data_IF_734837801753
#
_entry.id   IF_734837801753
#
_cell.length_a   1.000
_cell.length_b   1.000
_cell.length_c   1.000
_cell.angle_alpha   90.00
_cell.angle_beta   90.00
_cell.angle_gamma   90.00
#
_symmetry.space_group_name_H-M   'P 1'
#
loop_
_entity.id
_entity.type
_entity.pdbx_description
1 polymer ?
#
# COMPACT_ATOMS: atom_id res chain seq x y z
N UNK A 1 -29.97 -0.22 5.63
CA UNK A 1 -29.84 -1.49 6.71
C UNK A 1 -28.38 -2.10 5.97
N UNK A 2 -27.66 -2.81 7.25
CA UNK A 2 -26.43 -3.38 7.26
C UNK A 2 -26.10 -4.41 7.59
N UNK A 3 -26.02 -5.45 7.56
CA UNK A 3 -25.34 -7.07 8.12
C UNK A 3 -23.59 -6.87 8.18
N UNK A 4 -22.89 -6.94 9.41
CA UNK A 4 -21.94 -7.31 9.71
C UNK A 4 -21.37 -8.76 10.08
N UNK A 5 -20.65 -8.73 9.87
CA UNK A 5 -19.72 -10.56 10.14
C UNK A 5 -18.70 -10.38 9.92
N UNK A 6 -17.93 -10.88 11.13
CA UNK A 6 -16.44 -10.83 11.82
C UNK A 6 -16.05 -11.19 12.70
N UNK A 7 -14.92 -11.48 12.96
CA UNK A 7 -14.06 -12.03 14.70
C UNK A 7 -13.13 -11.01 14.30
N UNK A 8 -13.15 -10.84 16.01
CA UNK A 8 -11.97 -10.16 16.59
C UNK A 8 -11.13 -10.58 17.84
N UNK A 9 -9.77 -11.08 17.81
CA UNK A 9 -8.97 -11.57 18.23
C UNK A 9 -8.07 -10.79 19.13
N UNK A 10 -8.00 -10.54 20.45
CA UNK A 10 -6.90 -9.66 21.12
C UNK A 10 -6.24 -10.26 22.46
N UNK A 11 -4.76 -10.16 22.21
CA UNK A 11 -3.83 -11.10 23.31
C UNK A 11 -3.46 -9.87 23.87
N UNK A 12 -3.29 -9.76 25.10
CA UNK A 12 -2.79 -8.67 26.08
C UNK A 12 -1.90 -8.94 27.14
N UNK A 13 -0.89 -8.64 27.74
CA UNK A 13 0.17 -8.78 28.79
C UNK A 13 0.01 -7.49 29.21
N UNK A 14 0.04 -7.28 30.09
CA UNK A 14 -0.38 -5.99 31.04
C UNK A 14 0.56 -6.13 32.54
N UNK A 15 1.30 -6.87 32.48
CA UNK A 15 2.37 -7.60 33.99
C UNK A 15 3.63 -7.91 33.43
N UNK A 16 4.61 -7.36 34.51
CA UNK A 16 5.92 -8.28 34.32
C UNK A 16 7.36 -6.81 34.03
N UNK A 17 8.08 -7.08 34.07
CA UNK A 17 9.35 -6.20 34.51
C UNK A 17 10.16 -5.97 33.33
N UNK A 18 9.54 -6.60 31.83
CA UNK A 18 10.11 -6.58 30.99
C UNK A 18 9.57 -6.41 29.30
N UNK A 19 8.62 -6.73 29.61
CA UNK A 19 7.88 -6.99 28.38
C UNK A 19 6.34 -6.90 28.43
N UNK A 20 5.50 -5.94 28.05
CA UNK A 20 4.06 -5.70 28.32
C UNK A 20 3.63 -5.09 27.08
N UNK A 21 2.11 -5.04 26.90
CA UNK A 21 1.84 -4.33 25.44
C UNK A 21 0.23 -5.71 25.11
N UNK A 22 -0.20 -5.58 23.73
CA UNK A 22 -1.48 -6.36 23.51
C UNK A 22 -0.92 -6.61 21.98
N UNK A 23 -1.55 -7.54 21.16
CA UNK A 23 -2.07 -7.44 19.55
C UNK A 23 -3.27 -7.91 19.65
N UNK A 24 -3.61 -7.08 18.83
CA UNK A 24 -5.35 -6.92 18.29
C UNK A 24 -5.46 -7.07 16.47
N UNK A 25 -6.59 -8.32 16.24
CA UNK A 25 -6.73 -8.59 14.96
C UNK A 25 -8.40 -8.29 14.89
N UNK A 26 -8.87 -7.70 13.74
CA UNK A 26 -9.87 -7.73 13.62
C UNK A 26 -10.13 -8.32 12.21
N UNK A 27 -10.76 -9.01 11.75
CA UNK A 27 -11.59 -9.79 10.43
C UNK A 27 -13.11 -9.00 10.58
N UNK A 28 -13.36 -8.52 9.69
CA UNK A 28 -14.93 -8.00 9.46
C UNK A 28 -15.22 -7.62 7.79
N UNK A 29 -16.66 -8.23 7.57
CA UNK A 29 -17.10 -7.56 6.05
C UNK A 29 -18.22 -6.86 6.86
N UNK A 30 -18.79 -5.81 6.41
CA UNK A 30 -19.80 -4.95 6.18
C UNK A 30 -20.68 -4.94 4.73
N UNK A 31 -22.03 -5.47 4.76
CA UNK A 31 -22.65 -4.86 3.43
C UNK A 31 -23.58 -4.31 3.79
N UNK A 32 -23.70 -3.36 3.40
CA UNK A 32 -24.59 -1.76 3.47
C UNK A 32 -25.50 -1.90 2.40
N UNK A 33 -26.78 -1.71 2.12
CA UNK A 33 -27.95 -1.40 0.94
C UNK A 33 -29.06 -0.40 2.17
N UNK A 34 -29.67 0.42 0.77
CA UNK A 34 -30.74 1.48 0.98
C UNK A 34 -32.21 0.34 1.22
N UNK A 35 -33.16 0.60 1.83
CA UNK A 35 -34.47 0.58 1.95
C UNK A 35 -35.19 1.46 0.47
N UNK A 36 -35.54 1.00 0.33
CA UNK A 36 -36.79 1.72 -1.09
C UNK A 36 -35.25 3.13 -2.11
N UNK A 37 -36.19 3.80 -2.82
CA UNK A 37 -35.36 4.83 -3.56
C UNK A 37 -35.05 5.90 -3.08
N UNK A 38 -33.62 6.34 -3.12
CA UNK A 38 -33.16 7.62 -2.51
C UNK A 38 -33.58 8.53 -3.19
N UNK A 39 -34.80 8.94 -3.40
CA UNK A 39 -35.22 9.74 -4.30
C UNK A 39 -37.29 9.98 -4.57
N UNK A 40 -37.57 10.98 -3.75
CA UNK A 40 -39.19 10.36 -4.72
C UNK A 40 -39.49 11.87 -5.21
N UNK A 41 -39.80 12.00 -6.62
CA UNK A 41 -40.04 12.73 -7.61
C UNK A 41 -41.38 13.14 -7.45
N UNK A 42 -41.59 14.07 -7.50
CA UNK A 42 -43.41 14.97 -7.62
C UNK A 42 -44.22 14.45 -8.63
N UNK A 43 -43.04 14.47 -9.94
CA UNK A 43 -43.84 13.82 -11.36
C UNK A 43 -43.68 12.36 -11.53
N UNK A 44 -45.19 11.96 -11.58
CA UNK A 44 -45.12 10.43 -11.48
C UNK A 44 -44.30 9.86 -12.68
N UNK A 45 -43.86 10.62 -14.06
CA UNK A 45 -43.44 9.89 -15.25
C UNK A 45 -41.94 9.58 -14.85
N UNK A 46 -40.92 10.68 -14.18
CA UNK A 46 -39.94 11.03 -14.18
C UNK A 46 -39.81 9.83 -12.58
N UNK A 47 -40.81 9.56 -11.73
CA UNK A 47 -40.35 8.64 -10.67
C UNK A 47 -40.71 7.26 -11.25
N UNK A 48 -41.83 7.19 -12.31
CA UNK A 48 -41.06 5.75 -12.78
C UNK A 48 -40.35 5.36 -13.71
N UNK A 49 -39.77 6.48 -14.32
CA UNK A 49 -38.11 6.40 -14.88
C UNK A 49 -36.96 5.77 -13.71
N UNK A 50 -37.06 6.54 -12.72
CA UNK A 50 -36.03 6.58 -11.72
C UNK A 50 -36.01 4.96 -11.03
N UNK A 51 -37.80 4.50 -11.11
CA UNK A 51 -37.86 3.45 -10.18
C UNK A 51 -37.46 2.03 -10.92
N UNK A 52 -37.65 2.38 -12.81
CA UNK A 52 -37.15 1.33 -13.59
C UNK A 52 -35.38 1.24 -13.41
N UNK A 53 -34.71 2.70 -13.49
CA UNK A 53 -33.37 2.70 -13.66
C UNK A 53 -32.46 2.78 -12.93
N UNK A 54 -32.83 2.87 -11.20
CA UNK A 54 -31.91 3.14 -10.10
C UNK A 54 -31.41 1.78 -9.71
N UNK A 55 -30.31 1.87 -9.10
CA UNK A 55 -29.62 1.14 -8.55
C UNK A 55 -29.48 1.12 -6.83
N UNK A 56 -30.48 1.75 -6.67
CA UNK A 56 -30.45 2.59 -5.34
C UNK A 56 -30.73 1.33 -4.20
N UNK A 57 -31.15 0.43 -4.57
CA UNK A 57 -31.32 -0.62 -3.69
C UNK A 57 -30.38 -1.90 -3.75
N UNK A 58 -29.57 -1.76 -4.82
CA UNK A 58 -27.76 -2.57 -4.59
C UNK A 58 -27.83 -2.31 -3.78
N UNK A 59 -27.27 -4.03 -3.43
CA UNK A 59 -26.31 -4.09 -1.68
C UNK A 59 -25.22 -3.83 -2.06
N UNK A 60 -24.13 -3.06 -1.59
CA UNK A 60 -23.28 -3.04 -1.33
C UNK A 60 -22.31 -4.07 -0.37
N UNK A 61 -21.61 -5.03 -1.48
CA UNK A 61 -20.71 -6.21 -0.49
C UNK A 61 -19.31 -6.04 -0.51
N UNK A 62 -18.77 -5.38 0.16
CA UNK A 62 -17.57 -4.89 -0.34
C UNK A 62 -16.89 -6.07 0.65
N UNK A 63 -15.60 -6.37 -0.02
CA UNK A 63 -14.70 -7.20 0.04
C UNK A 63 -14.20 -7.25 1.84
N UNK A 64 -14.15 -8.16 2.43
CA UNK A 64 -13.56 -7.87 4.13
C UNK A 64 -12.11 -7.05 3.54
N UNK A 65 -11.62 -6.30 4.66
CA UNK A 65 -10.56 -5.46 5.18
C UNK A 65 -9.77 -5.65 6.58
N UNK A 66 -9.16 -6.83 6.61
CA UNK A 66 -8.70 -7.05 7.84
C UNK A 66 -7.48 -6.29 8.48
N UNK A 67 -7.73 -5.83 9.83
CA UNK A 67 -6.72 -4.48 10.47
C UNK A 67 -5.90 -5.27 11.26
N UNK A 68 -4.85 -5.02 11.73
CA UNK A 68 -4.29 -5.97 13.23
C UNK A 68 -3.58 -4.62 13.56
N UNK A 69 -3.31 -4.55 14.84
CA UNK A 69 -2.54 -3.69 15.63
C UNK A 69 -1.85 -4.07 16.91
N UNK A 70 -0.57 -3.77 16.86
CA UNK A 70 0.60 -3.83 18.14
C UNK A 70 0.77 -2.78 18.98
N UNK A 71 0.60 -3.20 19.92
CA UNK A 71 1.75 -1.57 21.59
C UNK A 71 2.25 -2.81 22.00
N UNK A 72 3.97 -2.47 21.79
CA UNK A 72 4.99 -3.70 22.74
C UNK A 72 5.58 -2.90 22.85
N UNK A 73 5.37 -2.71 24.48
CA UNK A 73 6.57 -2.44 25.42
C UNK A 73 7.46 -3.37 25.76
N UNK A 74 8.92 -2.95 25.60
CA UNK A 74 9.45 -3.53 26.41
C UNK A 74 10.64 -2.34 27.06
N UNK A 75 11.16 -3.03 28.70
CA UNK A 75 11.74 -2.01 29.67
C UNK A 75 12.88 -3.18 29.90
N UNK A 76 13.66 -2.58 30.54
CA UNK A 76 14.81 -2.99 31.36
C UNK A 76 14.98 -2.33 32.87
N UNK A 77 14.92 -3.52 33.71
CA UNK A 77 15.12 -3.12 35.25
C UNK A 77 16.00 -1.98 35.48
N UNK A 78 15.53 -1.06 36.44
CA UNK A 78 16.72 0.06 36.91
C UNK A 78 18.50 0.09 37.09
N UNK A 79 18.32 -1.36 37.60
CA UNK A 79 19.58 -1.73 38.27
C UNK A 79 20.18 -2.96 37.34
N UNK A 80 19.82 -3.24 35.76
CA UNK A 80 20.25 -4.46 34.79
C UNK A 80 21.51 -3.91 34.34
N UNK A 81 22.41 -5.23 34.48
CA UNK A 81 23.82 -5.37 33.96
C UNK A 81 24.73 -4.66 34.83
N UNK A 82 26.49 -4.60 34.45
CA UNK A 82 26.94 -4.09 35.28
C UNK A 82 27.26 -2.70 35.25
N UNK A 83 27.64 -2.32 37.17
CA UNK A 83 27.57 -0.78 37.24
C UNK A 83 28.96 -0.22 36.72
N UNK A 84 28.85 0.82 36.52
CA UNK A 84 30.29 1.89 35.78
C UNK A 84 29.94 3.21 36.39
N UNK A 85 31.03 3.30 37.62
CA UNK A 85 30.84 5.05 37.45
C UNK A 85 29.11 5.60 38.59
N UNK A 86 28.57 4.37 39.36
CA UNK A 86 27.56 4.30 40.01
C UNK A 86 26.19 4.51 38.71
N UNK A 87 26.21 4.17 37.20
CA UNK A 87 25.26 4.32 37.07
C UNK A 87 25.41 2.55 36.51
N UNK A 88 23.91 2.61 35.66
CA UNK A 88 23.80 1.13 35.20
C UNK A 88 23.28 1.80 33.47
N UNK A 89 24.58 1.53 32.65
CA UNK A 89 24.25 1.74 31.44
C UNK A 89 23.25 0.79 30.44
N UNK A 90 22.80 -0.42 30.78
CA UNK A 90 22.09 -1.56 30.25
C UNK A 90 20.67 -1.36 31.34
N UNK A 91 20.33 -0.49 32.23
CA UNK A 91 19.29 -0.21 32.89
C UNK A 91 18.22 0.46 32.43
N UNK A 92 16.96 0.59 32.93
CA UNK A 92 15.78 1.67 32.68
C UNK A 92 15.79 2.24 31.42
N UNK A 93 15.88 1.00 30.41
CA UNK A 93 15.67 1.14 29.09
C UNK A 93 14.20 1.12 28.80
N UNK A 94 13.21 2.08 28.30
CA UNK A 94 11.96 2.20 27.35
C UNK A 94 11.95 2.00 26.03
N UNK A 95 11.66 1.12 25.33
CA UNK A 95 11.14 0.96 24.00
C UNK A 95 10.00 0.44 23.83
N UNK A 96 8.95 1.30 23.42
CA UNK A 96 7.66 1.18 22.87
C UNK A 96 7.26 1.19 21.24
N UNK A 97 6.64 -0.10 20.75
CA UNK A 97 6.75 -0.10 19.14
C UNK A 97 4.90 -0.11 18.83
N UNK A 98 4.71 0.75 18.51
CA UNK A 98 3.21 0.72 17.93
C UNK A 98 3.51 0.26 16.06
N UNK A 99 3.11 -0.70 15.94
CA UNK A 99 2.70 -1.72 14.63
C UNK A 99 1.25 -1.66 14.00
N UNK A 100 0.83 -1.29 13.05
CA UNK A 100 -0.47 -1.28 12.29
C UNK A 100 0.05 -2.07 11.18
N UNK A 101 -1.29 -2.65 10.75
CA UNK A 101 -1.36 -3.25 9.62
C UNK A 101 -3.01 -3.47 8.88
N UNK A 102 -2.76 -3.34 7.77
CA UNK A 102 -4.14 -3.30 7.17
C UNK A 102 -4.05 -4.03 5.79
N UNK A 103 -5.45 -4.81 5.62
CA UNK A 103 -5.24 -5.13 4.19
C UNK A 103 -5.67 -4.28 3.56
N UNK A 104 -5.18 -4.18 1.80
CA UNK A 104 -5.22 -3.59 0.65
C UNK A 104 -6.68 -4.12 0.38
N UNK A 105 -7.04 -2.86 -0.05
CA UNK A 105 -8.86 -2.88 -0.79
C UNK A 105 -9.20 -3.59 -2.03
N UNK A 106 -9.92 -4.49 -1.72
CA UNK A 106 -10.22 -4.84 -3.44
C UNK A 106 -11.22 -3.62 -4.51
N UNK A 107 -10.89 -3.14 -5.29
CA UNK A 107 -11.49 -2.56 -6.18
C UNK A 107 -11.77 -3.28 -7.88
N UNK A 108 -12.75 -2.79 -8.67
CA UNK A 108 -13.03 -3.24 -9.88
C UNK A 108 -12.06 -2.43 -11.23
N UNK A 109 -10.89 -3.19 -11.19
CA UNK A 109 -10.06 -2.74 -12.65
C UNK A 109 -10.55 -3.65 -14.00
N UNK A 110 -10.97 -2.29 -14.96
CA UNK A 110 -11.47 -3.21 -16.27
C UNK A 110 -10.56 -2.48 -17.37
N UNK A 111 -10.00 -1.87 -17.30
CA UNK A 111 -8.69 -1.08 -18.24
C UNK A 111 -9.65 -0.25 -18.96
N UNK A 112 -10.24 1.02 -18.24
CA UNK A 112 -10.87 2.21 -18.77
C UNK A 112 -12.36 1.92 -19.17
N UNK A 113 -13.25 1.09 -18.75
CA UNK A 113 -14.44 0.58 -19.11
C UNK A 113 -15.61 -0.09 -18.49
N UNK A 114 -16.36 -0.89 -18.92
CA UNK A 114 -17.18 -1.99 -17.92
C UNK A 114 -16.78 -3.04 -18.36
N UNK A 115 -16.49 -4.69 -18.24
CA UNK A 115 -16.51 -5.83 -18.41
C UNK A 115 -17.46 -6.16 -17.19
N UNK A 116 -19.13 -7.10 -18.05
CA UNK A 116 -20.21 -7.47 -17.22
C UNK A 116 -19.23 -8.89 -16.53
N UNK A 117 -19.54 -9.11 -15.40
CA UNK A 117 -19.43 -9.54 -14.17
C UNK A 117 -17.83 -9.68 -13.94
N UNK A 118 -16.87 -8.16 -14.43
CA UNK A 118 -15.52 -8.16 -14.04
C UNK A 118 -15.61 -7.45 -12.44
N UNK A 119 -15.80 -7.84 -11.46
CA UNK A 119 -15.95 -6.79 -9.76
C UNK A 119 -15.05 -7.20 -9.26
N UNK A 120 -14.57 -6.18 -8.10
CA UNK A 120 -13.72 -6.79 -7.29
C UNK A 120 -12.40 -7.56 -7.43
N UNK A 121 -11.78 -7.48 -8.71
CA UNK A 121 -10.94 -8.18 -9.39
C UNK A 121 -9.46 -8.28 -9.08
N UNK A 122 -9.18 -7.17 -8.12
CA UNK A 122 -7.91 -6.53 -8.41
C UNK A 122 -7.81 -5.80 -6.47
N UNK A 123 -6.66 -6.05 -5.98
CA UNK A 123 -6.49 -5.76 -4.64
C UNK A 123 -5.38 -4.48 -4.59
N UNK A 124 -5.04 -3.79 -3.82
CA UNK A 124 -3.91 -2.49 -3.71
C UNK A 124 -3.54 -3.84 -2.94
N UNK A 125 -2.10 -3.00 -2.90
CA UNK A 125 -0.81 -4.13 -1.40
C UNK A 125 -1.48 -3.62 0.01
N UNK A 126 -1.11 -4.37 0.62
CA UNK A 126 -0.89 -3.93 1.77
C UNK A 126 -0.38 -2.73 2.79
N UNK A 127 -1.57 -2.24 3.58
CA UNK A 127 -0.69 -0.70 4.10
C UNK A 127 -0.21 -0.95 5.94
N UNK A 128 1.09 -0.84 6.10
CA UNK A 128 2.35 -1.23 6.92
C UNK A 128 2.63 0.08 7.80
N UNK A 129 2.43 0.41 8.78
CA UNK A 129 2.87 1.00 9.94
C UNK A 129 3.87 0.64 11.52
N UNK A 130 4.66 1.77 11.59
CA UNK A 130 5.88 0.77 12.78
C UNK A 130 6.21 2.63 13.09
N UNK A 131 5.53 3.04 14.22
CA UNK A 131 6.40 4.07 14.91
C UNK A 131 7.05 3.66 16.19
N UNK A 132 8.34 3.96 16.81
CA UNK A 132 9.02 3.69 17.71
C UNK A 132 9.45 4.97 18.63
N UNK A 133 9.05 4.61 19.68
CA UNK A 133 10.02 5.50 20.99
C UNK A 133 10.23 4.45 22.27
N UNK A 134 11.94 5.47 22.02
CA UNK A 134 12.85 4.71 22.81
C UNK A 134 13.29 6.29 24.12
N UNK A 135 13.61 5.78 25.17
CA UNK A 135 13.83 6.53 26.45
C UNK A 135 14.96 5.44 27.19
N UNK A 136 15.74 6.10 28.21
CA UNK A 136 16.36 5.85 28.42
C UNK A 136 16.74 6.48 29.70
N UNK A 137 16.37 6.73 30.64
CA UNK A 137 16.90 7.43 32.10
C UNK A 137 18.34 7.09 32.95
N UNK A 138 18.86 7.63 33.32
CA UNK A 138 20.10 7.87 34.09
C UNK A 138 19.90 8.99 35.28
N UNK A 139 19.90 8.06 36.45
CA UNK A 139 20.46 9.05 37.91
C UNK A 139 21.65 9.74 37.49
N UNK A 140 21.80 10.69 37.83
CA UNK A 140 22.85 11.72 37.84
C UNK A 140 22.90 12.16 39.61
N UNK A 141 22.25 12.78 40.22
CA UNK A 141 22.06 12.80 41.86
C UNK A 141 20.83 12.14 42.22
N UNK A 142 21.03 12.60 43.31
CA UNK A 142 19.46 12.01 44.84
C UNK A 142 18.27 12.33 44.26
N UNK A 143 18.30 13.80 43.58
CA UNK A 143 17.46 14.90 43.21
C UNK A 143 17.53 14.62 41.37
N UNK A 144 18.16 14.39 40.96
CA UNK A 144 18.04 14.72 39.20
C UNK A 144 18.45 13.25 38.77
N UNK A 145 17.20 13.45 37.73
CA UNK A 145 17.13 12.21 36.83
C UNK A 145 17.10 12.73 35.16
N UNK A 146 17.73 12.43 34.72
CA UNK A 146 18.28 12.77 33.06
C UNK A 146 17.19 11.80 32.54
N UNK A 147 16.71 12.39 31.70
CA UNK A 147 15.72 10.74 30.42
C UNK A 147 16.06 11.26 28.65
N UNK A 148 16.69 10.63 28.17
CA UNK A 148 16.89 10.66 26.43
C UNK A 148 15.73 10.30 26.23
N UNK A 149 15.04 10.65 25.01
CA UNK A 149 13.63 10.41 23.95
C UNK A 149 14.27 9.83 22.86
N UNK A 150 14.31 9.33 22.08
CA UNK A 150 13.97 9.65 20.48
C UNK A 150 12.64 8.76 20.05
N UNK A 151 12.14 9.70 19.24
CA UNK A 151 10.76 9.42 18.44
C UNK A 151 10.53 9.29 16.84
N UNK A 152 10.74 7.43 16.70
CA UNK A 152 10.57 7.89 15.00
C UNK A 152 9.19 7.06 14.68
N UNK A 153 8.79 8.10 13.68
CA UNK A 153 7.78 7.86 13.24
C UNK A 153 7.73 7.06 11.86
N UNK A 154 7.62 5.84 11.10
CA UNK A 154 7.32 4.77 10.54
C UNK A 154 9.21 4.55 10.33
N UNK A 155 9.45 3.75 11.56
CA UNK A 155 11.06 3.42 11.51
C UNK A 155 11.42 2.60 10.49
N UNK A 156 10.82 1.59 10.32
CA UNK A 156 11.25 0.60 9.01
C UNK A 156 10.92 1.50 7.50
N UNK A 157 11.03 2.48 7.45
CA UNK A 157 10.22 3.29 6.24
C UNK A 157 9.65 2.64 5.20
N UNK A 158 8.16 2.40 5.42
CA UNK A 158 7.51 1.56 4.88
C UNK A 158 7.23 2.66 3.95
N UNK A 159 6.63 2.16 2.53
CA UNK A 159 6.56 2.97 1.33
C UNK A 159 5.02 2.79 1.21
N UNK A 160 4.16 2.74 1.64
CA UNK A 160 2.70 2.79 1.54
C UNK A 160 1.97 3.99 0.37
N UNK A 161 2.00 3.22 -0.87
CA UNK A 161 1.59 3.96 -2.01
C UNK A 161 0.48 4.58 -1.92
N UNK A 162 0.07 6.00 -1.95
CA UNK A 162 -1.35 6.27 -2.55
C UNK A 162 -1.91 6.04 -3.32
N UNK A 163 -3.14 5.86 -3.30
CA UNK A 163 -4.65 5.41 -4.09
C UNK A 163 -4.74 6.52 -4.96
N UNK A 164 -4.18 7.97 -4.56
CA UNK A 164 -5.49 9.08 -5.04
C UNK A 164 -4.39 10.15 -5.12
N UNK A 165 -3.46 10.32 -3.94
CA UNK A 165 -3.07 11.85 -4.15
C UNK A 165 -1.40 11.74 -5.19
N UNK A 166 -1.09 10.63 -5.54
CA UNK A 166 0.23 10.95 -6.17
C UNK A 166 -0.18 11.26 -7.84
N UNK A 167 -1.63 10.93 -8.06
CA UNK A 167 -2.07 10.83 -9.71
C UNK A 167 -2.68 12.62 -10.31
N UNK A 168 -1.56 13.18 -10.93
CA UNK A 168 -2.71 14.66 -11.37
C UNK A 168 -3.63 14.04 -12.13
N UNK A 169 -4.27 13.41 -12.94
CA UNK A 169 -5.71 12.80 -13.37
C UNK A 169 -5.96 11.49 -13.45
N UNK A 170 -7.52 11.64 -14.12
CA UNK A 170 -7.23 9.87 -14.43
C UNK A 170 -6.57 9.21 -15.56
N UNK A 171 -6.08 9.70 -16.35
CA UNK A 171 -4.90 9.07 -17.46
C UNK A 171 -3.45 8.81 -17.01
N UNK A 172 -3.19 9.58 -15.68
CA UNK A 172 -2.18 9.30 -14.85
C UNK A 172 -2.54 7.81 -14.09
N UNK A 173 -3.93 8.02 -13.26
CA UNK A 173 -3.71 6.54 -12.93
C UNK A 173 -4.48 5.85 -13.78
N UNK A 174 -4.68 6.04 -15.41
CA UNK A 174 -4.89 4.69 -15.67
C UNK A 174 -3.67 4.34 -16.53
N UNK A 175 -2.38 5.30 -16.94
CA UNK A 175 -1.25 4.68 -17.21
C UNK A 175 -0.85 4.04 -15.94
N UNK A 176 -0.20 4.45 -15.21
CA UNK A 176 0.30 3.57 -13.71
C UNK A 176 -0.19 1.87 -13.59
N UNK A 177 -1.48 2.16 -13.37
CA UNK A 177 -2.39 0.37 -13.90
C UNK A 177 -2.24 0.20 -15.01
N UNK A 178 -2.29 0.69 -16.08
CA UNK A 178 -1.98 -0.32 -17.13
C UNK A 178 -0.47 -0.41 -17.49
N UNK A 179 0.38 -0.54 -16.98
CA UNK A 179 1.84 -0.65 -16.66
C UNK A 179 2.46 -1.90 -15.94
N UNK A 180 1.12 -1.93 -15.16
CA UNK A 180 1.65 -3.14 -13.82
C UNK A 180 1.24 -4.41 -14.48
N UNK A 181 1.85 -5.74 -14.46
CA UNK A 181 1.78 -6.36 -14.85
C UNK A 181 0.88 -7.46 -13.73
N UNK A 182 -0.27 -7.15 -14.47
CA UNK A 182 -1.10 -8.09 -13.53
C UNK A 182 -1.33 -9.87 -13.51
N UNK A 183 -1.84 -10.90 -12.84
CA UNK A 183 -1.65 -11.87 -12.90
C UNK A 183 -2.11 -12.46 -13.86
N UNK A 184 -1.85 -13.59 -14.71
CA UNK A 184 -2.60 -14.06 -15.58
C UNK A 184 -4.30 -13.78 -15.70
N UNK A 185 -4.66 -14.62 -14.67
CA UNK A 185 -6.09 -14.79 -14.54
C UNK A 185 -6.66 -13.36 -14.41
N UNK A 186 -6.04 -12.51 -14.14
CA UNK A 186 -6.89 -10.98 -14.06
C UNK A 186 -6.68 -10.53 -15.10
N UNK A 187 -5.58 -10.55 -15.95
CA UNK A 187 -5.21 -10.13 -17.44
C UNK A 187 -6.16 -11.07 -18.53
N UNK A 188 -6.36 -12.16 -18.45
CA UNK A 188 -7.07 -12.82 -19.50
C UNK A 188 -8.74 -12.56 -19.54
N UNK A 189 -9.19 -11.87 -18.07
CA UNK A 189 -10.86 -11.11 -18.07
C UNK A 189 -10.69 -9.47 -18.70
N UNK A 190 -9.89 -8.98 -18.83
CA UNK A 190 -9.34 -8.08 -19.35
C UNK A 190 -8.96 -7.98 -20.74
N UNK A 191 -8.96 -8.58 -21.36
CA UNK A 191 -8.64 -9.09 -23.08
C UNK A 191 -9.48 -8.68 -23.84
N UNK A 192 -9.95 -8.16 -23.21
CA UNK A 192 -11.40 -7.48 -24.47
C UNK A 192 -11.39 -5.93 -24.39
N UNK A 193 -10.52 -5.12 -23.39
CA UNK A 193 -10.27 -4.10 -22.96
C UNK A 193 -8.90 -3.31 -23.21
N UNK A 194 -7.59 -4.54 -22.53
CA UNK A 194 -6.15 -3.72 -23.16
C UNK A 194 -5.70 -5.30 -22.81
N UNK A 195 -4.59 -5.00 -23.57
CA UNK A 195 -3.36 -6.36 -22.96
C UNK A 195 -2.37 -6.21 -22.00
N UNK A 196 -2.61 -6.85 -21.42
CA UNK A 196 -2.53 -6.84 -20.43
C UNK A 196 -1.05 -7.95 -20.22
N UNK A 197 0.53 -7.41 -19.63
CA UNK A 197 1.64 -8.48 -19.48
C UNK A 197 1.86 -8.69 -18.26
N UNK A 198 1.54 -11.08 -18.68
CA UNK A 198 0.86 -11.28 -17.16
C UNK A 198 2.34 -11.30 -16.33
N UNK A 199 2.14 -11.14 -14.78
CA UNK A 199 2.99 -11.19 -14.15
C UNK A 199 2.77 -11.18 -12.14
N UNK A 200 2.75 -10.67 -11.48
CA UNK A 200 2.59 -10.70 -10.28
C UNK A 200 2.42 -9.50 -9.65
N UNK A 201 2.41 -8.40 -9.79
CA UNK A 201 2.07 -6.84 -9.56
C UNK A 201 0.59 -6.58 -9.52
N UNK A 202 0.69 -5.84 -8.44
CA UNK A 202 -0.23 -5.60 -7.63
C UNK A 202 -0.42 -4.19 -7.42
N UNK A 203 -1.73 -3.15 -7.53
CA UNK A 203 -1.57 -1.70 -7.37
C UNK A 203 -1.18 -1.52 -6.01
N UNK A 204 -0.18 -0.39 -5.81
CA UNK A 204 0.57 -0.16 -4.62
C UNK A 204 2.17 -0.34 -5.25
N UNK A 205 2.37 -0.94 -5.98
CA UNK A 205 4.05 -1.96 -6.57
C UNK A 205 4.16 -0.34 -7.39
N UNK A 206 5.46 -0.49 -7.07
CA UNK A 206 6.16 1.14 -7.13
C UNK A 206 7.74 0.96 -8.03
N UNK A 207 8.10 1.32 -9.05
CA UNK A 207 9.31 1.22 -9.74
C UNK A 207 10.57 1.39 -8.48
N UNK A 208 11.25 0.33 -8.42
CA UNK A 208 12.59 -0.29 -7.51
C UNK A 208 13.28 1.07 -7.06
N UNK A 209 14.23 0.79 -9.19
CA UNK A 209 15.63 1.54 -9.47
C UNK A 209 15.62 1.97 -11.17
N UNK A 210 16.00 3.40 -10.94
CA UNK A 210 16.58 3.36 -12.84
C UNK A 210 15.33 4.20 -13.22
N UNK A 211 15.43 4.51 -14.33
CA UNK A 211 15.12 5.37 -15.45
C UNK A 211 13.55 4.16 -15.93
N UNK A 212 12.56 5.02 -16.31
CA UNK A 212 11.02 4.43 -16.41
C UNK A 212 11.78 4.03 -18.24
N UNK A 213 10.93 2.37 -18.03
CA UNK A 213 11.29 2.10 -19.64
C UNK A 213 10.09 1.22 -19.80
N UNK A 214 9.15 2.42 -20.82
CA UNK A 214 8.10 1.81 -21.25
C UNK A 214 8.05 0.38 -21.77
N UNK A 215 7.23 -0.53 -21.14
CA UNK A 215 6.98 -1.86 -22.24
C UNK A 215 5.28 -1.77 -22.91
N UNK A 216 5.46 -1.58 -24.02
CA UNK A 216 4.52 -1.40 -24.65
C UNK A 216 4.11 -2.46 -25.14
N UNK A 217 2.67 -2.71 -24.63
CA UNK A 217 1.86 -4.71 -25.04
C UNK A 217 1.07 -4.30 -26.24
N UNK A 218 1.74 -5.32 -26.98
CA UNK A 218 1.13 -5.10 -28.69
C UNK A 218 0.89 -7.43 -28.97
N UNK A 219 -0.64 -7.29 -29.49
CA UNK A 219 -0.85 -8.66 -29.95
C UNK A 219 0.53 -9.32 -31.34
N UNK A 220 0.65 -8.81 -32.51
CA UNK A 220 1.71 -9.12 -32.97
C UNK A 220 2.92 -7.78 -33.85
N UNK A 221 3.89 -7.66 -33.00
CA UNK A 221 4.78 -7.03 -33.90
C UNK A 221 4.87 -6.51 -34.99
N UNK A 222 4.66 -6.92 -35.71
CA UNK A 222 4.50 -6.47 -37.44
C UNK A 222 3.22 -5.91 -37.50
N UNK A 223 2.49 -5.89 -36.94
CA UNK A 223 1.04 -4.74 -36.71
C UNK A 223 1.46 -3.34 -36.10
N UNK A 224 2.73 -3.29 -35.65
CA UNK A 224 3.06 -1.77 -35.45
C UNK A 224 2.92 -1.01 -36.43
N UNK A 225 2.69 0.02 -36.52
CA UNK A 225 3.07 1.12 -37.61
C UNK A 225 4.04 1.86 -37.30
N UNK A 226 5.00 2.53 -38.19
CA UNK A 226 6.01 3.00 -37.77
C UNK A 226 6.22 4.40 -37.08
N UNK A 227 4.76 5.18 -37.23
CA UNK A 227 4.74 6.35 -36.74
C UNK A 227 3.84 6.07 -35.06
N UNK A 228 3.67 4.54 -34.80
CA UNK A 228 3.43 4.44 -33.35
C UNK A 228 4.50 3.56 -32.62
N UNK A 229 5.94 3.85 -33.32
CA UNK A 229 6.81 3.25 -32.86
C UNK A 229 7.59 4.49 -31.70
N UNK A 230 7.56 4.14 -30.25
CA UNK A 230 7.93 5.00 -29.31
C UNK A 230 9.31 4.81 -29.22
N UNK A 231 9.90 6.39 -29.31
CA UNK A 231 11.93 5.76 -29.19
C UNK A 231 11.86 5.37 -27.26
N UNK A 232 12.71 4.70 -27.22
CA UNK A 232 13.71 3.80 -26.19
C UNK A 232 12.57 3.29 -25.38
N UNK A 233 10.99 3.06 -26.22
CA UNK A 233 10.65 1.47 -25.48
C UNK A 233 10.98 -0.02 -25.84
N UNK A 234 10.40 -0.44 -25.17
CA UNK A 234 10.56 -2.12 -25.62
C UNK A 234 9.07 -2.78 -25.59
N UNK A 235 8.68 -3.43 -26.35
CA UNK A 235 7.79 -4.23 -27.05
C UNK A 235 7.37 -5.41 -25.80
N UNK A 236 6.01 -5.94 -26.00
CA UNK A 236 6.09 -7.28 -25.57
C UNK A 236 4.94 -7.58 -26.52
N UNK A 237 5.37 -8.65 -27.64
CA UNK A 237 4.50 -9.58 -28.00
C UNK A 237 3.61 -10.62 -27.53
N UNK A 238 2.50 -10.56 -27.66
CA UNK A 238 1.60 -11.40 -26.98
C UNK A 238 1.83 -13.10 -27.19
N UNK A 239 1.66 -13.25 -28.62
CA UNK A 239 2.05 -14.01 -28.86
C UNK A 239 3.06 -14.75 -28.88
N UNK A 240 4.18 -14.78 -28.89
CA UNK A 240 5.45 -15.21 -28.73
C UNK A 240 6.08 -15.21 -27.46
N UNK A 241 5.48 -14.43 -26.63
CA UNK A 241 5.41 -13.84 -24.85
C UNK A 241 7.29 -13.26 -25.03
N UNK A 242 7.64 -12.76 -26.15
CA UNK A 242 8.90 -11.97 -25.82
C UNK A 242 9.00 -10.21 -25.92
N UNK A 243 10.09 -9.94 -25.81
CA UNK A 243 10.44 -8.80 -25.81
C UNK A 243 11.17 -7.98 -26.84
N UNK A 244 10.73 -7.02 -27.31
CA UNK A 244 11.56 -6.49 -28.51
C UNK A 244 11.99 -5.06 -28.61
N UNK A 245 12.92 -4.49 -29.03
CA UNK A 245 13.32 -2.99 -29.26
C UNK A 245 13.05 -2.82 -31.14
N UNK A 246 13.35 -1.90 -31.16
CA UNK A 246 13.34 -1.12 -32.98
C UNK A 246 14.59 -0.61 -32.41
N UNK A 247 15.19 -1.42 -33.75
CA UNK A 247 16.25 -0.43 -34.21
C UNK A 247 16.46 0.42 -35.32
N UNK A 248 16.02 1.23 -35.30
CA UNK A 248 15.68 1.81 -36.72
C UNK A 248 14.85 1.45 -37.79
N UNK A 249 15.37 -0.12 -38.29
CA UNK A 249 15.27 -0.74 -39.71
C UNK A 249 14.15 -1.50 -39.15
N UNK A 250 14.38 -2.46 -38.20
CA UNK A 250 14.00 -3.75 -37.81
C UNK A 250 13.11 -4.50 -36.28
N UNK A 251 12.57 -5.18 -35.91
CA UNK A 251 12.74 -5.41 -34.19
C UNK A 251 13.88 -6.50 -34.12
N UNK A 252 14.56 -6.35 -32.85
CA UNK A 252 15.44 -6.93 -32.08
C UNK A 252 14.76 -7.28 -30.92
N UNK A 253 15.26 -8.71 -30.96
CA UNK A 253 14.70 -9.20 -29.36
C UNK A 253 15.67 -8.74 -28.44
N UNK A 254 15.36 -8.46 -27.16
CA UNK A 254 15.83 -7.38 -26.18
C UNK A 254 16.26 -8.90 -25.42
N UNK A 255 17.69 -8.09 -25.01
CA UNK A 255 19.10 -9.10 -24.10
C UNK A 255 18.35 -9.49 -22.74
N UNK A 256 18.45 -10.76 -22.47
CA UNK A 256 17.92 -11.18 -21.73
C UNK A 256 18.25 -10.70 -20.21
N UNK A 257 19.85 -10.02 -19.95
CA UNK A 257 20.24 -9.52 -19.18
C UNK A 257 19.85 -7.73 -18.89
N UNK A 258 19.74 -7.36 -19.80
CA UNK A 258 18.75 -5.97 -20.23
C UNK A 258 17.35 -6.07 -19.51
N UNK A 259 16.32 -7.11 -19.83
CA UNK A 259 15.06 -7.48 -19.65
C UNK A 259 15.00 -7.70 -18.02
N UNK A 260 15.82 -9.02 -17.69
CA UNK A 260 15.57 -9.01 -16.35
C UNK A 260 16.20 -7.68 -15.25
N UNK A 261 17.10 -7.27 -15.56
CA UNK A 261 16.95 -5.82 -15.00
C UNK A 261 15.67 -4.85 -14.82
N UNK A 262 15.27 -4.87 -16.02
CA UNK A 262 14.02 -4.31 -16.09
C UNK A 262 12.43 -4.68 -15.20
N UNK A 263 12.60 -5.96 -15.35
CA UNK A 263 11.70 -6.42 -14.91
C UNK A 263 11.77 -6.35 -13.20
N UNK A 264 13.06 -6.91 -12.75
CA UNK A 264 13.68 -7.34 -11.41
C UNK A 264 13.54 -5.28 -10.89
N UNK A 265 13.72 -4.69 -11.68
CA UNK A 265 13.89 -3.10 -11.38
C UNK A 265 12.36 -2.35 -11.07
N UNK A 266 11.44 -3.35 -11.62
CA UNK A 266 10.28 -2.42 -12.00
C UNK A 266 10.23 -1.50 -12.88
N UNK A 267 11.42 -1.14 -13.87
CA UNK A 267 11.38 -0.10 -14.15
C UNK A 267 10.01 0.71 -15.70
N UNK A 268 9.38 -0.57 -15.88
CA UNK A 268 7.91 -0.42 -16.61
C UNK A 268 6.81 0.34 -15.73
N UNK A 269 6.99 0.30 -14.61
CA UNK A 269 6.17 0.88 -13.94
C UNK A 269 6.13 2.64 -14.24
N UNK A 270 5.14 3.15 -14.41
CA UNK A 270 4.99 4.38 -14.73
C UNK A 270 4.28 5.01 -13.40
N UNK A 271 4.71 5.60 -12.78
CA UNK A 271 4.53 6.32 -11.37
C UNK A 271 4.09 7.75 -11.40
N UNK A 272 3.58 7.96 -10.48
CA UNK A 272 2.59 9.03 -10.26
C UNK A 272 2.91 10.35 -10.92
N UNK A 273 2.64 11.22 -11.59
CA UNK A 273 3.49 12.69 -11.77
C UNK A 273 3.15 13.68 -10.84
N UNK A 274 2.66 13.26 -9.74
CA UNK A 274 2.68 13.99 -8.59
C UNK A 274 3.80 13.27 -7.43
N UNK A 275 4.74 13.09 -7.35
CA UNK A 275 5.95 12.11 -7.04
C UNK A 275 6.19 12.21 -5.66
N UNK A 276 5.95 13.50 -5.12
CA UNK A 276 5.51 13.92 -3.76
C UNK A 276 4.93 13.50 -2.60
N UNK A 277 3.90 12.89 -2.78
CA UNK A 277 2.71 12.76 -2.93
C UNK A 277 1.96 11.18 -3.11
N UNK A 278 3.07 10.78 -3.94
CA UNK A 278 3.20 9.22 -4.50
C UNK A 278 3.55 8.24 -2.67
N UNK A 279 3.88 8.69 -1.83
CA UNK A 279 4.17 8.12 -0.31
C UNK A 279 3.49 8.61 0.51
N UNK A 280 2.99 8.42 1.68
CA UNK A 280 2.93 9.03 2.49
C UNK A 280 3.31 8.41 3.74
N UNK A 281 3.49 9.43 4.87
CA UNK A 281 4.26 9.15 6.30
C UNK A 281 5.78 9.23 5.86
N UNK A 282 6.58 9.94 5.35
CA UNK A 282 7.59 9.84 5.41
C UNK A 282 8.03 9.24 7.15
N UNK A 283 9.41 9.17 6.65
CA UNK A 283 9.99 8.65 8.81
C UNK A 283 10.54 9.92 8.94
N UNK A 284 10.43 10.30 10.02
CA UNK A 284 11.03 11.21 10.96
C UNK A 284 11.45 10.70 12.27
N UNK A 285 12.50 11.73 12.45
CA UNK A 285 13.42 11.51 13.98
C UNK A 285 13.72 12.42 15.16
N UNK A 286 12.69 12.05 15.56
CA UNK A 286 12.76 13.22 16.75
C UNK A 286 13.41 13.10 18.37
N UNK A 287 14.61 13.94 18.83
CA UNK A 287 15.32 13.85 19.73
C UNK A 287 14.97 14.84 21.10
N UNK A 288 14.93 14.20 22.44
CA UNK A 288 14.70 14.99 23.39
C UNK A 288 15.07 14.66 24.43
N UNK A 289 15.27 15.57 25.53
CA UNK A 289 16.00 15.74 26.59
C UNK A 289 14.97 15.99 28.19
N UNK A 290 14.53 15.41 28.92
CA UNK A 290 13.89 15.70 29.94
C UNK A 290 15.11 15.30 31.67
N UNK A 291 14.42 16.77 32.08
CA UNK A 291 15.12 17.14 32.97
C UNK A 291 14.11 16.97 34.22
N UNK A 292 14.69 16.05 35.09
CA UNK A 292 13.14 15.81 36.35
C UNK A 292 14.19 16.29 37.79
N UNK A 293 13.37 17.03 38.56
CA UNK A 293 14.31 17.50 39.95
C UNK A 293 13.07 17.33 40.37
N UNK A 294 13.64 16.28 42.02
CA UNK A 294 12.40 16.26 43.36
C UNK A 294 13.33 17.37 44.03
N UNK A 295 11.91 18.02 44.48
CA UNK A 295 12.22 19.53 45.55
C UNK A 295 11.44 19.25 46.85
N UNK A 296 12.31 18.99 47.61
CA UNK A 296 11.80 18.04 49.22
C UNK A 296 11.02 16.97 49.37
#
# INVERSE_FOLDING_TARGET
YADVRGFEITLSKNRGDWIQGFLNYTYDVRSTGHFEFNYAYENPAAQREYERTARDSEQSKPVPRPYARANMSFFTPYEFGPEFAGVYPLGDWRLTLLASWSSGFYFTWTGGGSIPGVLYNVQWNDVWGADLRLSKSVKVANMLNLEFLVDLTNVFNFKNMSSRYGFYDGKDYEAYMKSLHLSQDIGDKLSSSYVNIPGSDNPGDYRLKGEFTPIVPVVDINNVLLTQIKDGAIYWERNSQKYFEFSGSQWVEVDERKMDKVLKNKQYIDMPNQTFFSFLNPRQIYFGLKLSMEIF
#
